data_IF_757981041760
#
_entry.id   IF_757981041760
#
_cell.length_a   1.000
_cell.length_b   1.000
_cell.length_c   1.000
_cell.angle_alpha   90.00
_cell.angle_beta   90.00
_cell.angle_gamma   90.00
#
_symmetry.space_group_name_H-M   'P 1'
#
loop_
_entity.id
_entity.type
_entity.pdbx_description
1 polymer ?
#
# COMPACT_ATOMS: atom_id res chain seq x y z
N UNK A 1 -28.41 44.29 14.97
CA UNK A 1 -27.24 43.62 14.84
C UNK A 1 -27.87 42.23 15.25
N UNK A 2 -28.63 41.26 13.87
CA UNK A 2 -29.05 39.98 14.36
C UNK A 2 -27.72 39.01 14.41
N UNK A 3 -28.08 37.97 15.05
CA UNK A 3 -27.07 36.48 15.72
C UNK A 3 -28.08 35.43 15.37
N UNK A 4 -28.60 34.78 14.20
CA UNK A 4 -29.29 33.76 14.09
C UNK A 4 -28.22 32.20 14.63
N UNK A 5 -28.99 31.61 15.71
CA UNK A 5 -28.85 30.60 16.09
C UNK A 5 -28.53 29.41 14.64
N UNK A 6 -27.48 28.48 15.21
CA UNK A 6 -27.14 27.38 14.06
C UNK A 6 -27.08 26.39 15.01
N UNK A 7 -27.80 25.11 14.62
CA UNK A 7 -28.68 23.95 14.97
C UNK A 7 -27.45 23.75 14.50
N UNK A 8 -26.47 22.55 15.14
CA UNK A 8 -25.50 21.74 14.47
C UNK A 8 -26.01 20.38 14.57
N UNK A 9 -26.70 20.15 13.33
CA UNK A 9 -27.21 18.74 12.54
C UNK A 9 -26.16 17.73 12.99
N UNK A 10 -26.10 16.61 13.40
CA UNK A 10 -24.83 15.69 13.53
C UNK A 10 -24.79 14.77 12.26
N UNK A 11 -23.35 14.97 12.39
CA UNK A 11 -23.00 14.58 10.97
C UNK A 11 -22.79 12.90 11.44
N UNK A 12 -23.48 11.98 10.66
CA UNK A 12 -23.20 10.58 10.74
C UNK A 12 -21.65 10.67 10.54
N UNK A 13 -21.15 9.80 11.99
CA UNK A 13 -19.55 9.18 11.23
C UNK A 13 -19.65 8.16 10.24
N UNK A 14 -19.10 8.39 9.00
CA UNK A 14 -18.30 7.73 8.01
C UNK A 14 -17.14 7.22 8.71
N UNK A 15 -16.50 5.96 9.48
CA UNK A 15 -15.55 5.53 9.82
C UNK A 15 -14.41 6.74 10.08
N UNK A 16 -13.92 6.96 11.16
CA UNK A 16 -12.79 8.23 11.03
C UNK A 16 -11.76 7.33 10.84
N UNK A 17 -10.88 7.51 9.73
CA UNK A 17 -9.54 7.57 9.47
C UNK A 17 -8.68 8.32 9.92
N UNK A 18 -8.49 7.70 11.07
CA UNK A 18 -7.10 8.22 11.88
C UNK A 18 -5.85 8.58 11.85
N UNK A 19 -5.09 9.67 12.17
CA UNK A 19 -3.76 10.32 11.80
C UNK A 19 -3.36 8.92 10.74
N UNK A 20 -2.48 10.18 9.72
CA UNK A 20 -1.36 9.57 8.72
C UNK A 20 -0.30 9.82 9.38
N UNK A 21 0.82 9.49 9.90
CA UNK A 21 2.56 9.54 9.32
C UNK A 21 2.75 9.93 8.40
N UNK A 22 3.65 11.08 8.40
CA UNK A 22 4.25 11.21 7.20
C UNK A 22 5.38 10.56 6.29
N UNK A 23 4.94 10.07 5.49
CA UNK A 23 5.66 9.07 4.68
C UNK A 23 7.36 8.85 3.99
N UNK A 24 8.27 8.15 4.22
CA UNK A 24 9.46 8.53 3.94
C UNK A 24 9.49 7.08 3.07
N UNK A 25 8.89 6.64 2.41
CA UNK A 25 8.29 4.83 1.49
C UNK A 25 9.29 5.07 0.62
N UNK A 26 9.39 4.12 -0.08
CA UNK A 26 10.26 3.57 -1.53
C UNK A 26 9.69 3.68 -2.39
N UNK A 27 8.99 3.96 -3.53
CA UNK A 27 8.53 3.88 -4.72
C UNK A 27 9.04 2.98 -5.49
N UNK A 28 9.04 1.73 -5.83
CA UNK A 28 9.02 0.62 -6.25
C UNK A 28 8.17 0.61 -7.66
N UNK A 29 9.13 -0.47 -8.98
CA UNK A 29 8.87 -0.31 -10.51
C UNK A 29 8.14 -1.77 -10.11
N UNK A 30 6.37 -2.43 -10.40
CA UNK A 30 6.18 -3.74 -10.53
C UNK A 30 6.75 -4.04 -11.75
N UNK A 31 6.82 -5.19 -11.86
CA UNK A 31 7.31 -5.61 -13.05
C UNK A 31 8.86 -5.41 -13.63
N UNK A 32 9.52 -4.82 -13.53
CA UNK A 32 10.99 -4.52 -13.52
C UNK A 32 11.48 -5.21 -13.61
N UNK A 33 12.54 -5.82 -14.30
CA UNK A 33 13.05 -6.81 -14.61
C UNK A 33 14.56 -6.34 -13.97
N UNK A 34 15.52 -7.32 -13.48
CA UNK A 34 16.89 -7.21 -12.75
C UNK A 34 17.41 -8.11 -13.02
N UNK A 35 19.08 -7.55 -13.42
CA UNK A 35 20.06 -9.14 -14.45
C UNK A 35 20.35 -9.40 -12.98
N UNK A 36 20.58 -9.11 -11.80
CA UNK A 36 21.43 -9.86 -10.54
C UNK A 36 20.52 -9.30 -9.56
N UNK A 37 19.96 -10.82 -8.78
CA UNK A 37 19.66 -10.48 -7.29
C UNK A 37 20.39 -8.74 -6.65
N UNK A 38 19.49 -8.20 -5.32
CA UNK A 38 20.55 -7.22 -4.92
C UNK A 38 21.47 -7.69 -3.63
N UNK A 39 22.42 -7.69 -3.56
CA UNK A 39 23.53 -7.84 -2.33
C UNK A 39 22.91 -7.56 -1.40
N UNK A 40 23.23 -8.98 -0.41
CA UNK A 40 22.97 -8.92 1.06
C UNK A 40 21.16 -9.64 1.27
N UNK A 41 20.36 -9.66 -0.32
CA UNK A 41 19.20 -10.26 -0.13
C UNK A 41 19.06 -11.45 0.12
N UNK A 42 17.46 -11.57 1.44
CA UNK A 42 17.48 -13.00 1.77
C UNK A 42 16.93 -14.01 0.70
N UNK A 43 17.10 -14.96 1.04
CA UNK A 43 16.34 -15.89 0.08
C UNK A 43 14.64 -16.18 1.59
N UNK A 44 13.76 -16.65 0.92
CA UNK A 44 12.13 -16.99 1.29
C UNK A 44 11.88 -17.88 0.36
N UNK A 45 11.66 -18.59 1.09
CA UNK A 45 10.22 -19.49 0.40
C UNK A 45 8.87 -19.70 0.79
N UNK A 46 7.74 -19.06 -0.27
CA UNK A 46 6.54 -19.23 0.12
C UNK A 46 5.58 -19.83 -0.75
N UNK A 47 4.60 -20.82 -0.43
CA UNK A 47 3.83 -21.66 -1.23
C UNK A 47 4.32 -22.33 -2.39
N UNK A 48 6.10 -23.02 -1.94
CA UNK A 48 6.58 -23.81 -3.45
C UNK A 48 7.34 -22.56 -3.99
N UNK A 49 7.09 -21.04 -3.98
CA UNK A 49 8.13 -20.28 -4.94
C UNK A 49 9.09 -19.81 -3.92
N UNK A 50 10.21 -19.47 -4.47
CA UNK A 50 11.43 -18.86 -4.03
C UNK A 50 11.30 -17.45 -4.59
N UNK A 51 11.67 -16.52 -3.67
CA UNK A 51 11.87 -14.96 -3.67
C UNK A 51 12.83 -14.61 -3.03
N UNK A 52 13.54 -13.90 -3.52
CA UNK A 52 14.37 -12.54 -2.88
C UNK A 52 14.26 -11.70 -1.79
N UNK A 53 14.48 -11.22 -0.83
CA UNK A 53 14.06 -10.48 -0.08
C UNK A 53 14.87 -9.25 0.20
N UNK A 54 14.73 -8.15 0.05
CA UNK A 54 15.35 -6.77 -0.08
C UNK A 54 15.32 -5.73 0.40
N UNK A 55 14.95 -5.07 1.86
CA UNK A 55 15.06 -3.75 1.86
C UNK A 55 12.80 -3.55 1.39
N UNK A 56 12.40 -4.38 1.96
CA UNK A 56 11.10 -4.36 1.53
C UNK A 56 10.82 -4.63 0.14
N UNK A 57 11.52 -4.90 -0.41
CA UNK A 57 11.19 -4.80 -1.98
C UNK A 57 11.28 -6.96 -2.38
N UNK A 58 10.44 -7.35 -2.97
CA UNK A 58 10.61 -8.81 -3.05
C UNK A 58 10.59 -8.81 -4.96
N UNK A 59 11.74 -10.11 -5.32
CA UNK A 59 12.08 -10.27 -6.00
C UNK A 59 12.44 -11.51 -6.54
N UNK A 60 11.33 -11.87 -7.80
CA UNK A 60 11.12 -13.83 -7.94
C UNK A 60 12.08 -14.11 -9.09
N UNK A 61 12.59 -14.95 -9.20
CA UNK A 61 13.44 -15.56 -10.25
C UNK A 61 12.57 -15.47 -11.86
N UNK A 62 13.41 -14.70 -12.56
CA UNK A 62 12.44 -14.62 -13.84
C UNK A 62 13.40 -14.84 -15.35
N UNK A 63 13.51 -15.70 -15.68
CA UNK A 63 14.52 -16.04 -16.76
C UNK A 63 16.21 -15.91 -16.47
N UNK A 64 16.84 -15.44 -16.87
CA UNK A 64 17.94 -14.96 -16.54
C UNK A 64 18.57 -14.05 -15.15
N UNK A 65 17.28 -13.55 -14.86
CA UNK A 65 17.12 -12.43 -13.88
C UNK A 65 16.19 -12.63 -12.84
N UNK A 66 15.40 -11.38 -12.31
CA UNK A 66 14.80 -11.41 -11.16
C UNK A 66 13.75 -10.56 -11.82
N UNK A 67 12.29 -10.99 -11.75
CA UNK A 67 11.07 -9.38 -11.47
C UNK A 67 11.14 -9.34 -10.38
N UNK A 68 10.78 -7.63 -10.05
CA UNK A 68 10.02 -7.05 -8.84
C UNK A 68 8.63 -7.55 -8.63
N UNK A 69 8.37 -7.96 -7.77
CA UNK A 69 7.04 -8.59 -7.66
C UNK A 69 6.11 -8.00 -6.08
N UNK A 70 5.03 -8.04 -6.12
CA UNK A 70 4.25 -7.83 -4.47
C UNK A 70 4.34 -9.48 -4.02
N UNK A 71 4.25 -8.94 -2.94
CA UNK A 71 4.62 -10.71 -1.56
C UNK A 71 3.33 -11.11 -2.01
N UNK A 72 3.03 -12.01 -1.82
CA UNK A 72 1.87 -12.97 -1.40
C UNK A 72 1.21 -12.83 -0.71
N UNK A 73 -0.24 -12.88 -0.09
CA UNK A 73 -1.01 -12.74 0.98
C UNK A 73 -0.70 -13.88 1.62
N UNK A 74 -0.37 -13.31 2.91
CA UNK A 74 0.37 -13.94 4.30
C UNK A 74 1.55 -14.66 4.74
N UNK A 75 2.61 -13.51 3.67
CA UNK A 75 3.53 -13.81 3.92
C UNK A 75 4.01 -12.78 5.04
N UNK A 76 4.62 -13.38 5.84
CA UNK A 76 5.27 -12.71 6.86
C UNK A 76 6.79 -12.47 7.89
N UNK A 77 6.47 -10.77 8.32
CA UNK A 77 7.88 -10.64 8.14
C UNK A 77 7.70 -10.25 10.16
N UNK A 78 9.33 -10.68 10.49
CA UNK A 78 9.35 -10.16 12.18
C UNK A 78 9.91 -8.31 12.37
N UNK A 79 9.75 -7.74 11.48
CA UNK A 79 10.30 -6.36 11.22
C UNK A 79 10.12 -5.59 9.97
N UNK A 80 9.33 -4.67 10.44
CA UNK A 80 9.08 -3.67 9.07
C UNK A 80 10.45 -3.09 8.40
N UNK A 81 10.08 -3.02 7.41
CA UNK A 81 11.08 -1.84 6.83
C UNK A 81 10.95 -0.74 6.98
N UNK A 82 12.21 0.28 7.53
CA UNK A 82 11.97 1.30 7.81
C UNK A 82 11.56 2.44 6.77
N UNK A 83 10.46 3.49 7.19
CA UNK A 83 9.86 4.47 6.69
C UNK A 83 8.38 3.61 6.02
N UNK A 84 7.96 2.51 7.02
CA UNK A 84 6.86 2.14 6.66
C UNK A 84 5.76 3.39 7.02
N UNK A 85 4.47 3.48 6.83
CA UNK A 85 3.45 4.44 7.09
C UNK A 85 2.57 3.51 7.85
N UNK A 86 1.87 4.17 9.13
CA UNK A 86 0.68 3.44 9.85
C UNK A 86 -0.71 4.55 8.93
N UNK A 87 -1.53 3.60 9.68
CA UNK A 87 -3.02 4.27 9.06
C UNK A 87 -4.03 3.02 9.87
N UNK A 88 -5.30 3.52 9.99
CA UNK A 88 -6.16 3.05 10.80
C UNK A 88 -7.54 3.18 9.87
N UNK A 89 -8.25 1.54 10.06
CA UNK A 89 -9.41 1.19 9.40
C UNK A 89 -10.08 0.98 10.31
N UNK A 90 -11.04 0.99 10.92
CA UNK A 90 -12.05 0.38 11.57
C UNK A 90 -11.55 0.78 13.35
N UNK A 91 -10.20 1.44 13.80
CA UNK A 91 -9.98 1.55 15.07
C UNK A 91 -8.62 0.57 14.62
N UNK A 92 -8.71 -0.28 13.79
CA UNK A 92 -7.55 -1.40 13.65
C UNK A 92 -6.36 -0.46 12.54
N UNK A 93 -4.76 -1.03 13.34
CA UNK A 93 -3.98 -0.60 12.93
C UNK A 93 -3.53 -1.08 11.88
N UNK A 94 -2.96 -0.65 10.55
CA UNK A 94 -2.46 -1.37 9.23
C UNK A 94 -1.25 -0.44 8.94
N UNK A 95 -0.28 -1.01 8.09
CA UNK A 95 0.74 -0.78 7.84
C UNK A 95 1.07 -0.84 6.58
N UNK A 96 1.43 0.26 6.09
CA UNK A 96 1.92 0.29 4.20
C UNK A 96 3.45 0.35 4.12
N UNK A 97 3.98 0.39 3.05
CA UNK A 97 5.51 0.28 2.85
C UNK A 97 5.47 -0.38 0.98
N UNK A 98 5.66 0.58 0.13
CA UNK A 98 6.18 -0.10 -1.04
C UNK A 98 5.23 -0.68 -1.75
N UNK A 99 3.78 -0.24 -1.93
CA UNK A 99 2.62 -0.91 -2.41
C UNK A 99 2.15 -2.21 -1.66
N UNK A 100 2.50 -2.51 -0.42
CA UNK A 100 2.31 -3.66 0.40
C UNK A 100 1.74 -3.55 1.95
N UNK A 101 0.59 -4.16 2.04
CA UNK A 101 -0.37 -3.95 3.04
C UNK A 101 -0.33 -5.54 4.14
N UNK A 102 0.21 -4.40 5.82
CA UNK A 102 0.50 -5.26 6.71
C UNK A 102 -0.59 -5.36 7.67
N UNK A 103 -0.89 -5.98 8.32
CA UNK A 103 -1.25 -5.96 9.52
C UNK A 103 -0.32 -7.03 10.84
N UNK A 104 -0.32 -6.63 12.11
CA UNK A 104 0.59 -7.52 12.87
C UNK A 104 -0.57 -8.44 13.46
N UNK A 105 0.25 -9.74 13.28
CA UNK A 105 -0.24 -11.08 14.07
C UNK A 105 0.92 -11.53 14.77
N UNK A 106 0.45 -12.36 15.67
CA UNK A 106 1.34 -12.97 17.03
C UNK A 106 2.90 -12.14 16.38
N UNK A 107 3.74 -12.83 16.59
CA UNK A 107 5.09 -12.01 16.73
C UNK A 107 5.64 -11.30 15.40
N UNK A 108 4.79 -10.72 14.72
CA UNK A 108 5.26 -10.41 13.18
C UNK A 108 3.97 -9.28 12.42
N UNK A 109 4.32 -9.64 11.53
CA UNK A 109 3.44 -8.18 10.28
C UNK A 109 3.22 -9.50 9.36
N UNK A 110 2.24 -9.43 8.93
CA UNK A 110 1.52 -10.43 7.93
C UNK A 110 1.09 -9.20 6.50
N UNK A 111 1.53 -9.98 5.66
CA UNK A 111 0.80 -8.93 4.18
C UNK A 111 -0.51 -9.58 4.04
N UNK A 112 -1.31 -8.65 3.97
CA UNK A 112 -2.63 -8.58 3.57
C UNK A 112 -3.14 -7.99 2.30
N UNK A 113 -4.67 -8.65 2.25
CA UNK A 113 -5.04 -7.48 0.81
C UNK A 113 -4.95 -6.15 1.45
N UNK A 114 -5.20 -5.13 0.66
CA UNK A 114 -5.43 -3.51 0.80
C UNK A 114 -7.08 -3.53 1.64
N UNK A 115 -7.07 -2.97 2.73
CA UNK A 115 -8.51 -2.22 3.45
C UNK A 115 -8.80 -1.10 1.93
N UNK A 116 -10.11 -1.60 1.30
CA UNK A 116 -10.86 -0.75 0.71
C UNK A 116 -11.17 0.62 1.70
N UNK A 117 -10.66 1.66 0.76
CA UNK A 117 -10.99 3.03 1.53
C UNK A 117 -9.33 3.59 2.00
N UNK A 118 -8.57 2.66 2.32
CA UNK A 118 -7.08 3.34 2.28
C UNK A 118 -6.88 4.02 1.59
N UNK A 119 -6.22 5.43 2.32
CA UNK A 119 -5.53 6.51 1.80
C UNK A 119 -3.76 6.21 2.15
N UNK A 120 -3.06 6.24 0.88
CA UNK A 120 -1.60 6.32 0.72
C UNK A 120 -1.01 7.22 0.08
N UNK A 121 0.24 7.73 0.29
CA UNK A 121 0.84 8.75 -0.53
C UNK A 121 1.81 8.25 -1.60
N UNK A 122 1.81 7.01 -1.64
CA UNK A 122 2.76 6.46 -2.34
C UNK A 122 2.26 5.15 -2.99
N UNK A 123 2.06 5.14 -4.11
CA UNK A 123 2.02 3.76 -5.51
C UNK A 123 2.93 3.47 -6.10
N UNK A 124 3.16 1.77 -5.94
CA UNK A 124 4.38 1.39 -7.26
C UNK A 124 4.37 1.36 -8.66
N UNK A 125 4.76 2.27 -9.54
CA UNK A 125 5.22 2.50 -10.61
C UNK A 125 4.74 0.63 -11.28
N UNK A 126 4.89 0.79 -12.25
CA UNK A 126 4.60 0.18 -13.51
C UNK A 126 3.36 -0.75 -13.35
N UNK A 127 2.25 -0.07 -12.76
CA UNK A 127 0.42 -0.19 -13.07
C UNK A 127 -0.09 0.34 -14.41
N UNK A 128 -1.13 0.42 -14.24
CA UNK A 128 -2.28 1.18 -15.55
C UNK A 128 -2.57 2.44 -14.83
N UNK A 129 -2.23 3.64 -15.66
CA UNK A 129 -3.00 4.65 -15.48
C UNK A 129 -4.46 4.67 -15.99
N UNK A 130 -5.37 5.72 -15.83
CA UNK A 130 -6.15 6.01 -16.74
C UNK A 130 -7.36 6.75 -16.55
N UNK A 131 -7.29 7.87 -17.11
CA UNK A 131 -9.21 8.93 -16.57
C UNK A 131 -10.39 8.67 -16.80
N UNK A 132 -11.32 8.83 -16.27
CA UNK A 132 -12.79 8.41 -16.04
C UNK A 132 -13.15 9.98 -15.41
N UNK A 133 -13.79 10.57 -16.41
CA UNK A 133 -15.05 11.88 -15.90
C UNK A 133 -14.02 12.98 -15.22
N UNK A 134 -12.62 12.99 -15.64
CA UNK A 134 -11.44 13.94 -15.10
C UNK A 134 -11.35 13.48 -13.81
N UNK A 135 -11.29 12.41 -13.52
CA UNK A 135 -10.66 11.69 -12.39
C UNK A 135 -9.56 10.54 -12.64
N UNK A 136 -8.51 10.28 -11.98
CA UNK A 136 -7.52 9.75 -11.85
C UNK A 136 -7.20 8.48 -11.60
N UNK A 137 -7.03 7.27 -12.20
CA UNK A 137 -6.77 6.38 -11.39
C UNK A 137 -5.88 5.42 -11.76
N UNK A 138 -5.57 4.49 -10.98
CA UNK A 138 -4.43 3.51 -10.97
C UNK A 138 -4.79 2.30 -10.76
N UNK A 139 -3.73 1.38 -11.71
CA UNK A 139 -4.16 -0.02 -11.08
C UNK A 139 -2.80 -0.98 -10.87
N UNK A 140 -2.65 -1.43 -10.35
CA UNK A 140 -1.26 -2.21 -9.98
C UNK A 140 -1.68 -3.64 -8.46
N UNK A 141 -0.77 -4.74 -9.16
CA UNK A 141 -0.94 -5.92 -8.44
C UNK A 141 -2.71 -6.17 -8.21
N UNK A 142 -3.05 -5.84 -9.26
CA UNK A 142 -4.85 -6.14 -8.92
C UNK A 142 -5.65 -5.05 -8.24
N UNK A 143 -4.66 -4.00 -7.69
CA UNK A 143 -5.53 -3.21 -6.75
C UNK A 143 -5.71 -1.66 -7.28
N UNK A 144 -7.37 -1.27 -7.30
CA UNK A 144 -7.05 0.03 -8.07
C UNK A 144 -7.69 1.07 -6.95
N UNK A 145 -6.32 2.11 -7.53
CA UNK A 145 -6.80 3.44 -6.52
C UNK A 145 -7.24 4.16 -7.42
N UNK A 146 -7.93 5.76 -6.77
CA UNK A 146 -8.16 6.86 -7.12
C UNK A 146 -7.08 7.75 -6.46
N UNK A 147 -6.51 8.62 -7.37
CA UNK A 147 -6.18 9.78 -6.97
C UNK A 147 -7.09 10.91 -6.87
N UNK A 148 -6.99 11.32 -5.15
CA UNK A 148 -7.43 12.24 -4.75
C UNK A 148 -6.71 13.51 -4.13
N UNK A 149 -7.54 14.67 -4.42
CA UNK A 149 -6.78 15.79 -3.33
C UNK A 149 -7.05 15.91 -2.10
N UNK A 150 -5.99 16.07 -1.33
CA UNK A 150 -6.29 16.29 0.21
C UNK A 150 -5.09 17.29 0.26
N UNK A 151 -5.59 18.47 1.44
CA UNK A 151 -5.34 19.33 2.55
C UNK A 151 -3.84 20.15 1.44
N UNK A 152 -3.97 19.63 -0.03
CA UNK A 152 -2.99 20.20 -0.77
C UNK A 152 -2.25 19.08 -1.84
N UNK A 153 -2.68 17.94 -1.40
CA UNK A 153 -1.61 16.88 -1.26
C UNK A 153 -2.43 15.70 -2.10
N UNK A 154 -1.90 14.95 -3.28
CA UNK A 154 -2.02 13.99 -4.31
C UNK A 154 -2.19 12.70 -3.08
N UNK A 155 -3.21 12.46 -2.95
CA UNK A 155 -3.62 10.72 -1.70
C UNK A 155 -4.03 9.72 -2.93
N UNK A 156 -3.76 8.85 -2.55
CA UNK A 156 -4.13 7.22 -3.40
C UNK A 156 -4.99 6.70 -2.60
N UNK A 157 -6.19 6.52 -2.73
CA UNK A 157 -7.26 5.75 -2.35
C UNK A 157 -7.94 4.66 -2.51
N UNK A 158 -7.65 3.35 -1.59
CA UNK A 158 -7.71 2.15 -2.90
C UNK A 158 -9.62 1.87 -2.99
N UNK A 159 -10.01 1.83 -3.99
CA UNK A 159 -11.29 1.70 -4.74
C UNK A 159 -12.01 0.50 -4.23
N UNK A 160 -10.62 -0.77 -4.99
CA UNK A 160 -11.33 -1.80 -5.54
C UNK A 160 -10.17 -2.66 -5.56
N UNK A 161 -9.92 -4.10 -5.01
CA UNK A 161 -9.08 -4.87 -5.04
C UNK A 161 -9.73 -6.19 -6.03
N UNK A 162 -9.42 -6.92 -6.86
CA UNK A 162 -9.33 -7.77 -7.90
C UNK A 162 -9.21 -9.38 -6.91
N UNK A 163 -9.91 -10.11 -6.85
CA UNK A 163 -9.54 -11.72 -6.36
C UNK A 163 -8.79 -12.01 -6.92
#
# INVERSE_FOLDING_TARGET
MLFILWISIGALCVGKISAHQPVRGVVVTRGAIVTTAPRGGAWVSFGGTRYVYHGGVYYRPHGRGYVVVAPPIGFRLRVLPVGYATFYVGGLPYYYYAGTYYVVRDEGYVVVQPPVGALVELVPKGGKEFVIDGNTYYEVDGIQYQAVLRDGTIWYKVIKVKG
#
